data_IF_381775216750
#
_entry.id   IF_381775216750
#
_cell.length_a   1.000
_cell.length_b   1.000
_cell.length_c   1.000
_cell.angle_alpha   90.00
_cell.angle_beta   90.00
_cell.angle_gamma   90.00
#
_symmetry.space_group_name_H-M   'P 1'
#
loop_
_entity.id
_entity.type
_entity.pdbx_description
1 polymer ?
#
# COMPACT_ATOMS: atom_id res chain seq x y z
N UNK A 1 -12.84 -5.78 -0.65
CA UNK A 1 -10.79 -5.70 -0.67
C UNK A 1 -10.08 -6.43 -1.11
N UNK A 2 -9.24 -6.78 -2.10
CA UNK A 2 -7.76 -7.61 -2.57
C UNK A 2 -7.21 -7.33 -3.88
N UNK A 3 -6.20 -7.65 -3.24
CA UNK A 3 -4.78 -7.52 -3.71
C UNK A 3 -5.19 -8.26 -4.88
N UNK A 4 -4.38 -7.59 -6.74
CA UNK A 4 -4.22 -8.15 -7.58
C UNK A 4 -2.30 -7.79 -7.96
N UNK A 5 -1.39 -9.19 -7.73
CA UNK A 5 -0.91 -8.92 -8.62
C UNK A 5 -0.59 -8.68 -10.08
N UNK A 6 -0.17 -7.91 -10.27
CA UNK A 6 0.33 -7.15 -11.93
C UNK A 6 1.35 -7.72 -12.99
N UNK A 7 1.51 -7.99 -14.18
CA UNK A 7 2.69 -7.90 -14.92
C UNK A 7 2.65 -6.64 -15.01
N UNK A 8 4.06 -6.37 -15.26
CA UNK A 8 4.65 -5.33 -15.77
C UNK A 8 5.37 -5.39 -17.16
N UNK A 9 6.04 -4.63 -17.82
CA UNK A 9 7.07 -4.93 -18.81
C UNK A 9 8.65 -5.44 -18.56
N UNK A 10 8.87 -5.82 -18.96
CA UNK A 10 10.30 -7.00 -18.42
C UNK A 10 10.99 -7.61 -17.69
N UNK A 11 9.59 -8.13 -17.51
CA UNK A 11 9.32 -8.91 -16.28
C UNK A 11 9.27 -8.94 -14.92
N UNK A 12 8.74 -6.98 -15.42
CA UNK A 12 8.41 -6.80 -13.79
C UNK A 12 7.21 -6.91 -12.85
N UNK A 13 6.64 -6.78 -11.76
CA UNK A 13 5.43 -6.85 -11.57
C UNK A 13 5.20 -5.65 -10.38
N UNK A 14 4.07 -5.23 -10.11
CA UNK A 14 3.30 -4.16 -9.15
C UNK A 14 2.24 -5.31 -8.55
N UNK A 15 1.74 -4.61 -7.77
CA UNK A 15 0.81 -5.02 -6.82
C UNK A 15 -0.39 -3.23 -6.87
N UNK A 16 -1.70 -4.03 -6.69
CA UNK A 16 -2.80 -2.63 -6.60
C UNK A 16 -3.71 -3.40 -5.60
N UNK A 17 -4.33 -2.56 -4.45
CA UNK A 17 -5.27 -2.95 -3.59
C UNK A 17 -6.75 -2.25 -4.33
N UNK A 18 -7.78 -3.30 -4.26
CA UNK A 18 -9.25 -2.94 -5.20
C UNK A 18 -9.95 -3.31 -4.55
N UNK A 19 -11.22 -2.61 -4.58
CA UNK A 19 -12.68 -2.99 -4.27
C UNK A 19 -13.00 -2.32 -5.53
N UNK A 20 -13.80 -3.60 -5.87
CA UNK A 20 -14.57 -3.71 -7.18
C UNK A 20 -13.59 -3.76 -8.44
N UNK A 21 -14.06 -2.83 -9.11
CA UNK A 21 -13.19 -1.91 -10.26
C UNK A 21 -12.15 -1.13 -9.86
N UNK A 22 -12.46 -0.23 -8.73
CA UNK A 22 -11.92 0.77 -8.22
C UNK A 22 -10.48 -0.19 -7.54
N UNK A 23 -9.57 1.19 -7.77
CA UNK A 23 -8.20 1.33 -7.08
C UNK A 23 -7.99 1.99 -6.14
N UNK A 24 -7.42 1.14 -5.10
CA UNK A 24 -7.28 2.02 -3.73
C UNK A 24 -6.22 2.52 -3.47
N UNK A 25 -5.59 1.43 -4.04
CA UNK A 25 -3.91 1.45 -3.56
C UNK A 25 -2.74 0.92 -4.70
N UNK A 26 -1.86 1.26 -5.03
CA UNK A 26 -0.58 0.86 -5.42
C UNK A 26 0.66 0.78 -4.97
N UNK A 27 1.10 -0.29 -4.92
CA UNK A 27 2.73 -0.42 -5.17
C UNK A 27 3.39 0.88 -5.71
N UNK A 28 4.47 1.35 -5.06
CA UNK A 28 4.90 2.49 -5.07
C UNK A 28 6.48 2.31 -6.58
N UNK A 29 6.33 0.70 -6.37
CA UNK A 29 7.26 1.00 -7.45
C UNK A 29 6.95 -0.35 -7.88
N UNK A 30 7.72 -1.23 -8.71
CA UNK A 30 7.78 -2.85 -9.17
C UNK A 30 8.97 -3.26 -8.57
N UNK A 31 8.31 -4.70 -9.14
CA UNK A 31 9.42 -6.12 -8.34
C UNK A 31 9.78 -6.45 -9.47
N UNK A 32 11.50 -7.17 -9.40
CA UNK A 32 11.78 -8.42 -10.30
C UNK A 32 11.04 -9.33 -10.66
N UNK A 33 9.87 -9.68 -9.62
CA UNK A 33 9.47 -11.06 -9.62
C UNK A 33 8.12 -11.07 -8.75
N UNK A 34 7.09 -11.57 -9.04
CA UNK A 34 6.02 -12.51 -8.92
C UNK A 34 5.93 -12.54 -7.52
N UNK A 35 6.85 -13.17 -6.62
CA UNK A 35 7.65 -13.61 -5.21
C UNK A 35 7.88 -12.07 -4.38
N UNK A 36 8.63 -11.30 -4.84
CA UNK A 36 8.54 -10.34 -4.16
C UNK A 36 7.68 -9.53 -4.06
N UNK A 37 6.87 -8.87 -4.81
CA UNK A 37 5.51 -7.90 -4.81
C UNK A 37 4.54 -9.04 -4.20
N UNK A 38 4.18 -10.44 -3.70
CA UNK A 38 3.89 -11.17 -2.83
C UNK A 38 4.62 -10.50 -1.23
N UNK A 39 5.42 -10.66 -1.43
CA UNK A 39 6.40 -10.37 -0.07
C UNK A 39 6.07 -8.94 0.59
N UNK A 40 6.25 -7.89 -0.71
CA UNK A 40 5.45 -6.57 -0.10
C UNK A 40 4.18 -6.37 0.11
N UNK A 41 3.17 -7.43 -0.41
CA UNK A 41 1.95 -7.33 0.09
C UNK A 41 1.68 -7.77 1.32
N UNK A 42 2.66 -8.93 1.83
CA UNK A 42 2.51 -9.56 3.19
C UNK A 42 2.49 -8.27 4.12
N UNK A 43 4.01 -8.09 4.19
CA UNK A 43 4.84 -6.68 4.64
C UNK A 43 3.77 -5.61 5.06
N UNK A 44 3.07 -5.25 3.72
CA UNK A 44 1.92 -4.41 3.81
C UNK A 44 1.18 -4.32 5.09
N UNK A 45 0.37 -5.43 4.82
CA UNK A 45 -0.79 -6.32 5.41
C UNK A 45 -0.22 -6.66 7.25
N UNK A 46 0.89 -6.74 7.12
CA UNK A 46 1.29 -7.11 8.76
C UNK A 46 1.56 -5.82 9.30
N UNK A 47 2.00 -4.87 8.92
CA UNK A 47 2.48 -3.45 9.17
C UNK A 47 1.44 -1.76 9.09
N UNK A 48 0.39 -2.16 7.96
CA UNK A 48 -0.86 -0.57 7.77
C UNK A 48 -1.44 -0.69 8.65
N UNK A 49 -2.34 -1.78 9.16
CA UNK A 49 -3.70 -1.54 9.62
C UNK A 49 -3.23 -0.82 11.13
N UNK A 50 -2.43 -0.81 11.64
CA UNK A 50 -2.14 0.22 13.15
C UNK A 50 -0.83 1.30 12.68
N UNK A 51 -0.18 1.61 11.45
CA UNK A 51 0.52 2.24 10.89
C UNK A 51 -0.11 4.19 11.32
N UNK A 52 0.39 4.42 12.46
CA UNK A 52 0.46 5.50 12.61
C UNK A 52 0.44 6.67 11.54
N UNK A 53 -0.25 8.13 10.98
CA UNK A 53 0.04 9.13 10.25
C UNK A 53 0.95 10.13 10.39
N UNK A 54 1.52 10.36 9.47
CA UNK A 54 2.31 11.66 10.02
C UNK A 54 2.48 12.00 8.71
N UNK A 55 2.68 13.81 8.98
CA UNK A 55 3.01 14.55 7.93
C UNK A 55 4.54 14.55 7.42
N UNK A 56 5.80 15.59 6.23
CA UNK A 56 6.31 15.26 6.01
C UNK A 56 7.65 16.60 7.17
N UNK A 57 6.72 16.80 8.08
CA UNK A 57 7.42 17.63 9.30
C UNK A 57 7.51 16.40 10.05
N UNK A 58 7.05 15.71 10.35
CA UNK A 58 7.25 14.47 11.34
C UNK A 58 6.23 14.25 12.76
N UNK A 59 5.24 15.71 12.09
CA UNK A 59 3.62 15.88 13.28
C UNK A 59 3.01 14.89 13.25
N UNK A 60 2.65 13.69 14.13
CA UNK A 60 1.05 13.41 14.18
C UNK A 60 0.09 14.06 13.53
N UNK A 61 -0.17 13.02 12.80
CA UNK A 61 -1.71 13.67 12.08
C UNK A 61 -3.08 13.21 12.94
N UNK A 62 -2.69 12.43 13.66
CA UNK A 62 -4.13 11.46 14.70
C UNK A 62 -4.59 12.44 15.28
N UNK A 63 -3.79 13.50 16.32
CA UNK A 63 -4.08 14.33 16.97
C UNK A 63 -4.87 15.71 16.38
N UNK A 64 -4.92 15.67 14.99
CA UNK A 64 -5.70 17.03 14.65
C UNK A 64 -7.63 16.60 14.07
N UNK A 65 -7.44 15.21 13.95
CA UNK A 65 -8.36 14.66 13.71
C UNK A 65 -9.45 14.22 14.74
N UNK A 66 -8.55 14.25 16.24
CA UNK A 66 -9.34 13.96 17.80
C UNK A 66 -10.09 15.66 17.86
N UNK A 67 -9.43 16.68 17.36
CA UNK A 67 -10.07 18.02 17.40
C UNK A 67 -11.32 18.54 16.63
N UNK A 68 -12.04 17.62 15.65
CA UNK A 68 -12.64 18.15 14.69
C UNK A 68 -14.05 17.14 15.02
N UNK A 69 -14.02 16.47 16.58
CA UNK A 69 -15.30 15.96 17.30
C UNK A 69 -15.45 16.98 18.31
#
# INVERSE_FOLDING_TARGET
MKFVVVPELRGRWSWELRVGDEILATSAMSFGSRQLALVSIQEFRSKAPRSAVFDLSGKSMEDEVAGLQ
#
